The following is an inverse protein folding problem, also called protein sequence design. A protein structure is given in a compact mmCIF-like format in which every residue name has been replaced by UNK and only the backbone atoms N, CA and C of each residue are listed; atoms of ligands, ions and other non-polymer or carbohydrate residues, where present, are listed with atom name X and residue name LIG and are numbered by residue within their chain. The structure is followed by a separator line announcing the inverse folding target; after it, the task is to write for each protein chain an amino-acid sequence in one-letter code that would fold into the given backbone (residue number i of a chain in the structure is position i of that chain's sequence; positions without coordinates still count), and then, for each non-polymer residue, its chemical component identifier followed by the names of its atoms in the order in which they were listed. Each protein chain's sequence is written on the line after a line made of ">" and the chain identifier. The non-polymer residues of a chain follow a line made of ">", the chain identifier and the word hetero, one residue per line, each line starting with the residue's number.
data_IF_638130216534
#
_entry.id   IF_638130216534
#
_cell.length_a   1.000
_cell.length_b   1.000
_cell.length_c   1.000
_cell.angle_alpha   90.00
_cell.angle_beta   90.00
_cell.angle_gamma   90.00
#
_symmetry.space_group_name_H-M   'P 1'
#
loop_
_entity.id
_entity.type
_entity.pdbx_description
1 polymer ?
#
# COMPACT_ATOMS: atom_id res chain seq x y z
N UNK A 1 -9.29 -43.11 30.61
CA UNK A 1 -10.01 -42.81 30.04
C UNK A 1 -11.56 -42.23 30.50
N UNK A 2 -11.91 -41.41 31.23
CA UNK A 2 -13.47 -41.19 31.34
C UNK A 2 -14.63 -40.92 30.35
N UNK A 3 -15.52 -41.56 30.52
CA UNK A 3 -16.45 -42.04 30.13
C UNK A 3 -17.47 -40.96 30.60
N UNK A 4 -18.83 -40.33 29.73
CA UNK A 4 -19.55 -39.81 30.48
C UNK A 4 -20.68 -40.00 29.28
N UNK A 5 -21.86 -39.88 29.69
CA UNK A 5 -23.52 -39.79 29.75
C UNK A 5 -23.57 -38.76 28.79
N UNK A 6 -24.93 -39.04 27.90
CA UNK A 6 -25.14 -38.32 26.97
C UNK A 6 -25.52 -36.84 27.09
N UNK A 7 -25.82 -36.84 28.45
CA UNK A 7 -25.88 -35.44 28.76
C UNK A 7 -25.01 -34.27 29.15
N UNK A 8 -23.76 -34.97 29.99
CA UNK A 8 -22.45 -34.58 29.94
C UNK A 8 -22.26 -34.13 28.39
N UNK A 9 -22.03 -34.72 27.57
CA UNK A 9 -21.73 -34.56 25.81
C UNK A 9 -22.31 -33.50 25.38
N UNK A 10 -24.33 -33.71 25.43
CA UNK A 10 -24.94 -32.46 25.02
C UNK A 10 -24.58 -30.74 25.73
N UNK A 11 -24.16 -31.12 26.65
CA UNK A 11 -23.71 -29.84 27.75
C UNK A 11 -22.27 -29.27 26.68
N UNK A 12 -21.42 -30.17 26.73
CA UNK A 12 -20.34 -30.11 26.39
C UNK A 12 -19.86 -29.27 24.88
N UNK A 13 -21.16 -29.95 23.54
CA UNK A 13 -20.68 -29.95 22.89
C UNK A 13 -22.20 -28.71 22.00
N UNK A 14 -22.52 -28.03 23.26
CA UNK A 14 -23.63 -27.14 23.19
C UNK A 14 -24.63 -27.65 22.48
N UNK A 15 -25.49 -28.93 22.29
CA UNK A 15 -26.79 -28.99 22.14
C UNK A 15 -27.41 -29.90 22.76
N UNK A 16 -28.69 -29.93 22.33
CA UNK A 16 -29.45 -31.41 23.49
C UNK A 16 -29.36 -32.63 23.44
N UNK A 17 -29.62 -33.33 24.20
CA UNK A 17 -29.22 -34.52 24.54
C UNK A 17 -29.88 -35.80 23.10
N UNK A 18 -31.08 -34.93 22.68
CA UNK A 18 -32.06 -35.78 21.44
C UNK A 18 -30.98 -35.56 20.06
N UNK A 19 -30.40 -34.26 19.80
CA UNK A 19 -29.23 -34.53 18.76
C UNK A 19 -28.35 -35.02 18.73
N UNK A 20 -27.39 -35.53 20.65
CA UNK A 20 -26.67 -36.22 20.41
C UNK A 20 -26.99 -37.54 20.30
N UNK A 21 -27.97 -38.50 20.92
CA UNK A 21 -28.57 -39.77 20.56
C UNK A 21 -29.31 -39.92 18.82
N UNK A 22 -29.66 -38.75 18.12
CA UNK A 22 -29.53 -38.76 16.61
C UNK A 22 -28.23 -38.84 15.95
N UNK A 23 -27.22 -38.35 16.19
CA UNK A 23 -25.94 -38.10 15.97
C UNK A 23 -25.58 -39.64 16.17
N UNK A 24 -25.51 -40.43 17.20
CA UNK A 24 -24.85 -41.52 17.50
C UNK A 24 -25.79 -42.92 16.63
N UNK A 25 -26.85 -42.46 16.42
CA UNK A 25 -27.72 -43.46 15.38
C UNK A 25 -27.18 -43.06 14.31
N UNK A 26 -26.86 -42.17 13.85
CA UNK A 26 -26.28 -41.73 12.03
C UNK A 26 -24.53 -42.57 12.03
N UNK A 27 -24.24 -42.81 13.32
CA UNK A 27 -22.64 -43.50 13.46
C UNK A 27 -21.60 -42.35 13.47
N UNK A 28 -22.27 -40.96 13.27
CA UNK A 28 -21.30 -39.62 13.94
C UNK A 28 -20.86 -39.73 14.92
N UNK A 29 -21.39 -39.90 16.09
CA UNK A 29 -20.67 -40.18 17.66
C UNK A 29 -21.01 -41.49 17.68
N UNK A 30 -19.91 -42.31 18.45
CA UNK A 30 -19.72 -43.68 19.07
C UNK A 30 -19.33 -43.26 20.26
N UNK A 31 -20.20 -44.39 20.69
CA UNK A 31 -19.89 -45.11 21.92
C UNK A 31 -18.87 -45.89 22.71
N UNK A 32 -18.65 -46.00 23.60
CA UNK A 32 -17.36 -46.61 24.25
C UNK A 32 -17.66 -48.28 24.44
N UNK A 33 -17.44 -48.93 23.69
CA UNK A 33 -18.27 -51.05 23.36
C UNK A 33 -19.63 -50.72 23.52
N UNK A 34 -20.06 -51.89 24.93
CA UNK A 34 -21.72 -52.30 24.82
C UNK A 34 -22.04 -51.21 25.80
N UNK A 35 -21.12 -49.87 26.50
CA UNK A 35 -21.37 -49.11 27.51
C UNK A 35 -22.23 -48.27 26.67
N UNK A 36 -23.57 -47.89 27.00
CA UNK A 36 -23.76 -46.38 26.15
C UNK A 36 -22.93 -45.30 26.56
N UNK A 37 -22.23 -44.87 26.83
CA UNK A 37 -21.13 -43.60 27.28
C UNK A 37 -20.26 -43.17 25.81
N UNK A 38 -19.59 -42.12 26.21
CA UNK A 38 -19.23 -41.62 25.42
C UNK A 38 -17.72 -41.13 25.58
N UNK A 39 -16.77 -40.85 25.00
CA UNK A 39 -15.41 -40.36 25.30
C UNK A 39 -15.71 -38.69 24.83
N UNK A 40 -15.73 -37.92 25.58
CA UNK A 40 -15.81 -36.22 25.35
C UNK A 40 -14.37 -35.74 24.13
N UNK A 41 -13.39 -36.59 23.82
CA UNK A 41 -12.08 -35.65 23.16
C UNK A 41 -12.89 -36.38 21.41
N UNK A 42 -13.42 -38.29 21.75
CA UNK A 42 -13.31 -38.57 20.48
C UNK A 42 -14.75 -37.88 19.55
N UNK A 43 -15.91 -37.61 20.66
CA UNK A 43 -17.00 -37.10 20.32
C UNK A 43 -16.90 -35.76 20.07
N UNK A 44 -16.22 -34.96 20.56
CA UNK A 44 -15.99 -33.39 19.56
C UNK A 44 -15.04 -33.79 18.57
N UNK A 45 -14.24 -34.71 18.16
CA UNK A 45 -13.68 -34.47 17.27
C UNK A 45 -14.30 -34.95 15.89
N UNK A 46 -14.98 -36.19 16.60
CA UNK A 46 -16.16 -36.48 15.39
C UNK A 46 -17.04 -35.36 15.04
N UNK A 47 -17.25 -34.76 16.06
CA UNK A 47 -18.41 -33.86 15.57
C UNK A 47 -18.18 -32.69 14.49
N UNK A 48 -16.57 -32.02 15.25
CA UNK A 48 -16.08 -30.81 14.54
C UNK A 48 -16.24 -31.92 12.87
N UNK A 49 -15.78 -33.07 12.85
CA UNK A 49 -15.78 -33.43 11.14
C UNK A 49 -16.69 -33.73 10.57
N UNK A 50 -18.08 -33.98 11.33
CA UNK A 50 -19.40 -34.06 10.83
C UNK A 50 -19.62 -32.17 9.99
N UNK A 51 -18.90 -31.44 10.87
CA UNK A 51 -19.43 -30.34 10.68
C UNK A 51 -18.56 -29.18 9.20
N UNK A 52 -17.39 -29.86 9.48
CA UNK A 52 -16.18 -29.67 7.97
C UNK A 52 -17.09 -30.45 6.90
N UNK A 53 -17.34 -31.80 7.36
CA UNK A 53 -17.52 -32.69 5.77
C UNK A 53 -19.11 -31.98 5.63
N UNK A 54 -20.12 -31.44 6.51
CA UNK A 54 -21.68 -30.67 6.32
C UNK A 54 -21.26 -28.90 5.73
N UNK A 55 -20.17 -28.77 5.49
CA UNK A 55 -19.27 -27.31 4.74
C UNK A 55 -18.55 -27.51 4.26
N UNK A 56 -18.28 -27.66 3.64
CA UNK A 56 -16.71 -27.89 2.56
C UNK A 56 -16.54 -26.46 2.08
N UNK A 57 -17.36 -25.80 2.11
CA UNK A 57 -16.77 -24.19 1.87
C UNK A 57 -16.23 -23.37 2.83
N UNK A 58 -16.48 -23.71 4.12
CA UNK A 58 -15.65 -23.34 5.22
C UNK A 58 -13.98 -23.22 5.38
N UNK A 59 -13.65 -24.49 4.75
CA UNK A 59 -11.35 -23.66 4.75
C UNK A 59 -11.22 -23.26 3.37
N UNK A 60 -12.20 -23.44 2.02
CA UNK A 60 -11.99 -22.97 0.77
C UNK A 60 -12.69 -21.46 0.77
N UNK A 61 -13.87 -20.90 1.50
CA UNK A 61 -14.64 -20.02 1.34
C UNK A 61 -14.05 -18.72 2.38
N UNK A 62 -13.33 -19.92 3.34
CA UNK A 62 -12.23 -18.12 4.15
C UNK A 62 -11.34 -17.65 3.30
N UNK A 63 -10.60 -18.57 2.70
CA UNK A 63 -9.63 -18.49 1.92
C UNK A 63 -9.72 -17.22 0.48
N UNK A 64 -10.78 -17.97 0.21
CA UNK A 64 -11.36 -17.12 -0.91
C UNK A 64 -11.86 -15.46 -0.81
N UNK A 65 -12.72 -15.18 0.34
CA UNK A 65 -12.97 -14.20 0.70
C UNK A 65 -11.73 -13.32 1.33
N UNK A 66 -10.59 -13.93 1.99
CA UNK A 66 -9.24 -13.04 2.47
C UNK A 66 -8.83 -12.53 0.93
N UNK A 67 -8.86 -13.65 -0.12
CA UNK A 67 -8.17 -13.20 -1.60
C UNK A 67 -8.90 -12.16 -1.48
N UNK A 68 -10.64 -12.23 -2.42
CA UNK A 68 -10.81 -10.95 -2.86
C UNK A 68 -10.88 -9.78 -1.97
N UNK A 69 -10.75 -9.94 -0.49
CA UNK A 69 -10.51 -8.60 0.30
C UNK A 69 -9.36 -7.91 -0.40
N UNK A 70 -8.41 -8.65 -0.49
CA UNK A 70 -7.02 -8.24 -0.39
C UNK A 70 -6.79 -8.09 -2.02
N UNK A 71 -7.77 -8.72 -2.90
CA UNK A 71 -8.21 -8.01 -4.50
C UNK A 71 -8.91 -6.31 -3.99
N UNK A 72 -9.45 -6.62 -3.87
CA UNK A 72 -10.47 -5.46 -3.61
C UNK A 72 -9.99 -3.67 -3.19
N UNK A 73 -9.03 -4.24 -2.12
CA UNK A 73 -8.42 -3.19 -1.26
C UNK A 73 -7.07 -2.70 -1.99
N UNK A 74 -6.52 -3.86 -3.08
CA UNK A 74 -5.40 -3.33 -4.24
C UNK A 74 -5.91 -2.63 -5.27
N UNK A 75 -7.15 -3.32 -5.57
CA UNK A 75 -7.97 -2.37 -6.70
C UNK A 75 -8.20 -0.95 -6.19
N UNK A 76 -8.85 -0.79 -5.04
CA UNK A 76 -9.54 0.32 -4.67
C UNK A 76 -8.02 1.70 -4.50
N UNK A 77 -6.66 1.15 -4.27
CA UNK A 77 -5.51 1.85 -4.35
C UNK A 77 -5.25 2.06 -5.40
N UNK A 78 -5.42 0.89 -6.48
CA UNK A 78 -4.66 1.66 -7.55
C UNK A 78 -5.65 2.71 -8.37
N UNK A 79 -7.04 2.32 -7.95
CA UNK A 79 -8.12 3.49 -8.65
C UNK A 79 -7.62 5.01 -7.63
N UNK A 80 -7.02 5.02 -6.44
CA UNK A 80 -7.10 6.27 -5.58
C UNK A 80 -5.39 6.79 -6.13
N UNK A 81 -4.59 5.95 -6.73
CA UNK A 81 -3.32 6.60 -7.00
C UNK A 81 -3.72 6.53 -8.67
N UNK A 82 -4.31 6.20 -9.60
CA UNK A 82 -4.80 6.39 -10.94
C UNK A 82 -5.76 7.98 -11.16
N UNK A 83 -6.28 8.50 -9.89
CA UNK A 83 -7.20 9.48 -9.59
C UNK A 83 -6.28 10.82 -9.02
N UNK A 84 -5.19 10.15 -8.11
CA UNK A 84 -3.84 11.05 -7.71
C UNK A 84 -3.26 11.50 -8.81
N UNK A 85 -2.28 10.70 -10.07
CA UNK A 85 -2.38 10.91 -11.46
C UNK A 85 -3.22 11.95 -12.21
N UNK A 86 -4.36 11.52 -12.28
CA UNK A 86 -5.12 12.51 -13.04
C UNK A 86 -5.25 13.64 -12.32
N UNK A 87 -5.09 13.76 -11.03
CA UNK A 87 -5.13 15.22 -10.48
C UNK A 87 -3.77 15.78 -10.77
N UNK A 88 -2.83 15.57 -10.98
CA UNK A 88 -1.52 15.75 -11.27
C UNK A 88 -0.46 16.26 -9.75
N UNK A 89 -1.01 14.69 -8.96
CA UNK A 89 -0.33 14.77 -7.77
C UNK A 89 1.10 13.96 -7.37
N UNK A 90 0.95 13.02 -8.47
CA UNK A 90 1.34 12.00 -8.52
C UNK A 90 2.67 11.87 -9.82
N UNK A 91 3.93 11.88 -9.90
CA UNK A 91 5.16 12.38 -11.30
C UNK A 91 5.94 11.32 -10.72
N UNK A 92 6.16 10.23 -11.83
CA UNK A 92 7.39 9.36 -11.42
C UNK A 92 8.88 10.15 -11.46
N UNK A 93 9.61 9.53 -10.58
CA UNK A 93 10.60 9.82 -9.95
C UNK A 93 11.70 10.03 -10.96
N UNK A 94 12.11 9.59 -12.08
CA UNK A 94 12.50 9.79 -13.28
C UNK A 94 12.09 11.00 -14.14
N UNK A 95 10.82 11.77 -13.99
CA UNK A 95 10.61 12.92 -14.48
C UNK A 95 11.25 13.94 -13.86
N UNK A 96 10.78 13.37 -12.34
CA UNK A 96 11.26 14.40 -11.58
C UNK A 96 12.86 14.94 -11.42
N UNK A 97 13.71 13.62 -11.40
CA UNK A 97 15.02 14.00 -11.43
C UNK A 97 15.47 14.25 -12.85
N UNK A 98 14.62 14.07 -14.02
CA UNK A 98 15.58 14.61 -15.18
C UNK A 98 14.94 16.17 -15.39
N UNK A 99 13.71 16.47 -15.09
CA UNK A 99 13.77 17.88 -14.84
C UNK A 99 14.86 19.17 -13.66
N UNK A 100 14.94 18.20 -12.59
CA UNK A 100 15.53 19.01 -11.39
C UNK A 100 17.39 18.88 -11.83
N UNK A 101 17.37 18.11 -12.54
CA UNK A 101 18.91 18.08 -13.36
C UNK A 101 19.35 18.51 -14.47
N UNK A 102 18.14 18.90 -15.25
CA UNK A 102 18.40 19.66 -16.43
C UNK A 102 18.64 21.51 -15.68
N UNK A 103 17.83 21.67 -14.95
CA UNK A 103 17.29 23.04 -13.75
C UNK A 103 18.69 22.87 -13.29
N UNK A 104 19.43 22.41 -12.52
CA UNK A 104 20.57 22.50 -11.67
C UNK A 104 21.60 22.57 -12.49
N UNK A 105 21.97 22.08 -14.00
CA UNK A 105 22.78 22.17 -15.10
C UNK A 105 22.73 23.69 -15.76
N UNK A 106 21.73 24.01 -15.81
CA UNK A 106 21.55 25.29 -16.69
C UNK A 106 21.84 26.51 -15.44
N UNK A 107 21.39 25.91 -14.14
CA UNK A 107 22.08 27.02 -13.03
C UNK A 107 22.98 26.97 -13.21
N UNK A 108 24.45 26.46 -12.65
CA UNK A 108 25.34 25.91 -12.85
C UNK A 108 26.09 26.62 -13.85
N UNK A 109 25.41 26.77 -15.03
CA UNK A 109 26.28 27.39 -16.24
C UNK A 109 26.24 28.78 -15.85
N UNK A 110 25.00 29.08 -15.57
CA UNK A 110 24.87 30.74 -15.29
C UNK A 110 25.54 31.47 -14.28
N UNK A 111 25.88 30.45 -13.46
CA UNK A 111 26.52 30.74 -12.05
C UNK A 111 28.01 31.10 -12.53
N UNK A 112 28.57 29.67 -13.21
CA UNK A 112 29.79 29.73 -14.00
C UNK A 112 30.15 31.03 -15.45
N UNK A 113 29.08 31.48 -15.96
CA UNK A 113 29.17 32.89 -16.89
C UNK A 113 29.15 34.24 -16.41
N UNK A 114 28.97 34.21 -14.89
CA UNK A 114 28.63 35.58 -14.51
C UNK A 114 30.37 36.49 -14.18
N UNK A 115 31.50 35.17 -13.75
CA UNK A 115 32.96 36.28 -13.82
C UNK A 115 33.48 36.53 -15.00
N UNK A 116 32.96 36.01 -15.92
CA UNK A 116 33.46 35.81 -17.34
C UNK A 116 32.34 37.91 -17.72
N UNK A 117 31.42 37.67 -17.68
CA UNK A 117 30.00 38.51 -18.38
C UNK A 117 30.72 39.80 -17.41
N UNK A 118 30.63 39.93 -16.44
CA UNK A 118 30.71 40.86 -15.51
C UNK A 118 32.71 41.37 -14.97
N UNK A 119 33.45 40.82 -15.25
CA UNK A 119 34.46 40.92 -15.44
C UNK A 119 35.46 42.17 -15.52
N UNK A 120 34.77 42.82 -16.66
CA UNK A 120 35.08 44.08 -17.58
C UNK A 120 34.54 45.30 -16.57
N UNK A 121 32.84 45.14 -16.34
CA UNK A 121 32.34 45.89 -15.43
C UNK A 121 33.12 46.53 -14.02
N UNK A 122 33.16 44.90 -13.17
CA UNK A 122 33.96 45.31 -12.23
C UNK A 122 35.19 45.68 -12.20
N UNK A 123 36.00 45.47 -13.05
CA UNK A 123 37.65 46.54 -13.46
C UNK A 123 37.26 47.56 -12.80
N UNK A 124 35.97 47.96 -14.11
CA UNK A 124 36.25 49.99 -13.58
C UNK A 124 35.32 50.57 -12.57
N UNK A 125 35.01 49.16 -11.40
CA UNK A 125 34.10 50.10 -10.04
C UNK A 125 35.39 50.02 -9.14
N UNK A 126 35.41 50.83 -8.22
CA UNK A 126 36.17 51.02 -7.23
C UNK A 126 35.27 51.20 -5.84
N UNK A 127 34.47 51.45 -5.85
CA UNK A 127 33.65 51.20 -4.68
C UNK A 127 33.18 49.68 -4.02
N UNK A 128 33.39 49.37 -3.18
CA UNK A 128 33.38 48.40 -2.55
C UNK A 128 31.68 48.04 -2.20
N UNK A 129 30.92 48.86 -1.84
CA UNK A 129 29.81 48.96 -1.58
C UNK A 129 28.81 48.53 -2.49
N UNK A 130 29.02 49.47 -3.56
CA UNK A 130 28.54 49.35 -5.09
C UNK A 130 28.89 47.84 -5.69
N UNK A 131 30.12 47.34 -5.46
CA UNK A 131 30.64 45.77 -6.23
C UNK A 131 29.76 44.55 -5.35
N UNK A 132 29.90 44.80 -4.05
CA UNK A 132 28.93 43.64 -3.46
C UNK A 132 27.99 43.68 -3.59
N UNK A 133 27.00 45.08 -3.86
CA UNK A 133 25.30 45.16 -4.31
C UNK A 133 24.85 44.70 -5.56
N UNK A 134 26.23 45.00 -6.24
CA UNK A 134 25.87 44.13 -7.71
C UNK A 134 26.32 42.96 -8.12
N UNK A 135 26.96 42.08 -7.16
CA UNK A 135 27.23 40.94 -7.54
C UNK A 135 26.09 40.22 -7.00
N UNK A 136 25.21 40.98 -5.76
CA UNK A 136 24.30 39.88 -5.00
C UNK A 136 23.25 40.03 -5.73
N UNK A 137 22.81 41.48 -6.76
CA UNK A 137 21.70 41.36 -7.34
C UNK A 137 22.03 40.66 -9.03
N UNK A 138 23.09 40.17 -9.41
CA UNK A 138 23.67 39.07 -10.21
C UNK A 138 23.12 37.61 -9.64
N UNK A 139 23.56 37.30 -8.80
CA UNK A 139 23.38 36.23 -7.89
C UNK A 139 22.07 36.06 -7.62
N UNK A 140 21.78 36.92 -7.33
CA UNK A 140 19.66 36.71 -6.94
C UNK A 140 19.05 36.58 -8.34
N UNK A 141 19.45 37.44 -9.45
CA UNK A 141 18.86 37.08 -10.83
C UNK A 141 19.06 35.59 -11.18
N UNK A 142 20.53 35.02 -11.03
CA UNK A 142 20.36 33.39 -11.25
C UNK A 142 19.73 32.82 -10.57
N UNK A 143 19.27 33.17 -9.41
CA UNK A 143 18.69 32.32 -8.21
C UNK A 143 17.30 32.63 -8.40
N UNK A 144 16.71 33.61 -9.05
CA UNK A 144 15.33 33.72 -9.14
C UNK A 144 14.81 33.06 -10.85
N UNK A 145 15.43 32.47 -11.71
CA UNK A 145 15.61 31.88 -12.74
C UNK A 145 15.59 30.47 -12.13
N UNK A 146 15.66 30.28 -11.37
CA UNK A 146 15.66 28.76 -10.56
C UNK A 146 14.34 28.63 -10.33
N UNK A 147 13.71 29.84 -9.35
CA UNK A 147 12.86 30.10 -8.61
C UNK A 147 11.04 29.70 -9.67
N UNK A 148 11.45 29.90 -11.13
CA UNK A 148 10.44 29.93 -12.12
C UNK A 148 10.15 28.23 -12.14
N UNK A 149 10.66 26.85 -11.46
CA UNK A 149 10.48 25.77 -11.83
C UNK A 149 9.23 25.31 -11.75
N UNK A 150 8.14 26.02 -11.13
CA UNK A 150 6.76 25.70 -11.36
C UNK A 150 6.36 25.62 -12.88
N UNK A 151 6.91 26.53 -13.77
CA UNK A 151 6.34 26.64 -15.37
C UNK A 151 7.56 26.14 -16.02
N UNK A 152 8.16 25.88 -15.66
CA UNK A 152 9.50 24.27 -16.47
C UNK A 152 8.83 23.27 -15.99
N UNK A 153 8.44 22.54 -15.02
CA UNK A 153 7.36 21.89 -14.58
C UNK A 153 6.06 21.61 -15.56
N UNK A 154 5.57 22.69 -15.62
CA UNK A 154 4.31 21.96 -16.22
C UNK A 154 4.72 22.44 -18.22
N UNK A 155 5.29 23.54 -18.44
CA UNK A 155 5.88 23.27 -19.91
C UNK A 155 6.54 21.34 -20.50
N UNK A 156 7.09 20.76 -19.70
CA UNK A 156 7.68 19.61 -20.26
C UNK A 156 6.74 18.27 -20.00
N UNK A 157 5.73 18.76 -19.04
CA UNK A 157 4.73 17.50 -18.61
C UNK A 157 3.64 17.96 -19.64
N UNK A 158 3.70 18.76 -20.20
CA UNK A 158 2.86 18.83 -21.54
C UNK A 158 3.35 18.52 -22.95
N UNK A 159 4.30 18.71 -23.14
CA UNK A 159 5.18 18.19 -24.32
C UNK A 159 5.03 16.17 -24.15
N UNK A 160 5.17 15.24 -22.54
CA UNK A 160 5.46 14.14 -22.98
C UNK A 160 3.93 13.62 -23.00
N UNK A 161 2.43 14.72 -22.77
CA UNK A 161 1.31 14.43 -23.07
C UNK A 161 1.01 14.15 -24.44
N UNK A 162 1.50 15.33 -25.22
CA UNK A 162 1.69 15.29 -26.41
C UNK A 162 2.13 14.44 -27.65
N UNK A 163 3.38 13.95 -27.08
CA UNK A 163 4.24 13.33 -27.82
C UNK A 163 3.78 11.55 -27.61
N UNK A 164 2.49 10.86 -26.96
CA UNK A 164 2.32 9.62 -26.80
C UNK A 164 1.10 9.42 -27.43
N UNK A 165 1.09 10.09 -28.51
CA UNK A 165 -0.67 10.14 -28.86
C UNK A 165 -0.31 9.81 -30.52
#
# INVERSE_FOLDING_TARGET
>A
MKLYDKNAVAKFLDMTPKNVERLTSKGVLQTVGETKLYSLTEANHAYIRYLRDRNPETEEAVDLNEERAKLTKAKRLNEELDLALKRGELHKAEDVKKIMSATLINFKSRLSAIPAEEADKLATMTDKAKIFLYLNTKIKEALAELSNFEEIFKEEIQEDEEGND
#
